data_IF_414400934799
#
_entry.id   IF_414400934799
#
_cell.length_a   1.000
_cell.length_b   1.000
_cell.length_c   1.000
_cell.angle_alpha   90.00
_cell.angle_beta   90.00
_cell.angle_gamma   90.00
#
_symmetry.space_group_name_H-M   'P 1'
#
loop_
_entity.id
_entity.type
_entity.pdbx_description
1 polymer ?
#
# COMPACT_ATOMS: atom_id res chain seq x y z
N UNK A 1 13.64 -15.26 -5.53
CA UNK A 1 12.23 -16.12 -5.23
C UNK A 1 11.70 -16.46 -6.34
N UNK A 2 10.91 -17.47 -6.51
CA UNK A 2 10.35 -17.91 -7.29
C UNK A 2 8.79 -17.43 -8.16
N UNK A 3 8.83 -17.14 -8.77
CA UNK A 3 7.43 -16.31 -9.60
C UNK A 3 6.01 -16.93 -8.51
N UNK A 4 6.13 -18.47 -8.21
CA UNK A 4 4.48 -18.73 -7.41
C UNK A 4 4.62 -17.86 -5.82
N UNK A 5 5.94 -17.56 -5.64
CA UNK A 5 6.23 -17.44 -4.44
C UNK A 5 5.88 -15.71 -4.34
N UNK A 6 6.69 -15.37 -5.56
CA UNK A 6 6.08 -13.36 -5.37
C UNK A 6 4.51 -13.55 -5.62
N UNK A 7 3.98 -14.33 -6.06
CA UNK A 7 2.30 -14.16 -6.63
C UNK A 7 1.54 -14.41 -5.14
N UNK A 8 2.48 -14.91 -4.64
CA UNK A 8 1.57 -15.09 -2.90
C UNK A 8 2.06 -14.03 -1.90
N UNK A 9 3.43 -14.28 -2.09
CA UNK A 9 3.89 -12.85 -0.49
C UNK A 9 4.54 -11.87 -1.24
N UNK A 10 4.68 -11.50 -2.16
CA UNK A 10 5.74 -10.45 -2.60
C UNK A 10 5.33 -9.23 -2.50
N UNK A 11 5.85 -8.07 -2.23
CA UNK A 11 5.40 -6.82 -1.79
C UNK A 11 4.29 -6.55 -0.70
N UNK A 12 4.58 -7.55 0.59
CA UNK A 12 3.57 -7.88 1.82
C UNK A 12 5.16 -8.17 2.59
N UNK A 13 4.41 -7.59 3.45
CA UNK A 13 5.35 -8.11 4.73
C UNK A 13 3.96 -7.79 6.00
N UNK A 14 4.20 -8.76 7.12
CA UNK A 14 3.01 -8.66 8.06
C UNK A 14 2.49 -7.67 8.40
N UNK A 15 1.57 -7.83 9.10
CA UNK A 15 1.36 -6.18 9.48
C UNK A 15 2.05 -5.86 10.45
N UNK A 16 2.43 -4.63 11.01
CA UNK A 16 3.22 -4.36 12.10
C UNK A 16 2.53 -4.10 13.42
N UNK A 17 1.17 -3.94 13.20
CA UNK A 17 0.18 -3.69 14.44
C UNK A 17 -0.47 -4.86 14.75
N UNK A 18 -1.01 -6.15 13.85
CA UNK A 18 -1.66 -6.83 13.78
C UNK A 18 -0.82 -8.20 13.89
N UNK A 19 0.08 -8.56 13.52
CA UNK A 19 1.01 -9.40 12.83
C UNK A 19 0.51 -10.36 11.43
N UNK A 20 -0.64 -9.45 11.25
CA UNK A 20 -1.64 -10.01 10.01
C UNK A 20 -0.59 -11.09 9.08
N UNK A 21 -0.82 -12.34 8.33
CA UNK A 21 -0.06 -12.66 7.29
C UNK A 21 -0.38 -12.84 6.17
N UNK A 22 -1.53 -12.93 6.17
CA UNK A 22 -2.12 -12.00 5.11
C UNK A 22 -2.76 -10.79 4.82
N UNK A 23 -2.80 -10.27 3.60
CA UNK A 23 -3.14 -9.09 3.15
C UNK A 23 -4.58 -8.68 3.84
N UNK A 24 -4.49 -7.16 4.67
CA UNK A 24 -5.81 -7.02 5.70
C UNK A 24 -6.46 -6.19 4.09
N UNK A 25 -7.69 -6.32 4.29
CA UNK A 25 -8.97 -5.84 3.26
C UNK A 25 -9.18 -4.35 4.25
N UNK A 26 -8.62 -3.01 3.74
CA UNK A 26 -8.96 -1.84 4.03
C UNK A 26 -10.58 -1.35 3.69
N UNK A 27 -11.44 -1.62 3.85
CA UNK A 27 -12.59 -1.13 3.39
C UNK A 27 -13.23 -0.12 4.41
N UNK A 28 -12.17 1.38 3.64
CA UNK A 28 -12.17 2.90 3.91
C UNK A 28 -12.13 3.38 2.59
N UNK A 29 -12.50 4.63 3.12
CA UNK A 29 -12.22 5.92 2.23
C UNK A 29 -11.92 6.46 2.43
N UNK A 30 -11.58 7.56 3.79
CA UNK A 30 -10.59 8.88 3.73
C UNK A 30 -9.72 8.18 5.39
N UNK A 31 -8.57 8.54 5.73
CA UNK A 31 -7.89 8.65 6.68
C UNK A 31 -7.19 9.92 7.24
N UNK A 32 -7.26 9.38 8.66
CA UNK A 32 -6.84 10.16 9.38
C UNK A 32 -5.50 11.07 9.34
N UNK A 33 -5.53 12.07 9.86
CA UNK A 33 -4.19 12.88 10.12
C UNK A 33 -3.63 12.59 11.14
N UNK A 34 -2.57 12.95 11.61
CA UNK A 34 -1.89 13.09 13.27
C UNK A 34 -2.27 14.98 13.24
N UNK A 35 -1.89 15.97 12.46
CA UNK A 35 -2.86 17.44 12.88
C UNK A 35 -2.72 18.05 11.37
N UNK A 36 -2.24 18.94 11.16
CA UNK A 36 -2.88 20.03 9.76
C UNK A 36 -1.44 19.60 9.19
N UNK A 37 -0.50 20.09 9.75
CA UNK A 37 0.73 20.33 9.25
C UNK A 37 1.00 18.41 8.34
N UNK A 38 0.63 17.94 9.09
CA UNK A 38 0.73 16.24 8.79
C UNK A 38 0.07 15.68 7.22
N UNK A 39 -1.32 16.59 7.31
CA UNK A 39 -2.31 16.43 5.93
C UNK A 39 -1.53 17.54 4.90
N UNK A 40 -1.23 18.53 5.21
CA UNK A 40 -0.28 19.22 4.30
C UNK A 40 0.97 18.31 3.90
N UNK A 41 1.52 18.20 4.10
CA UNK A 41 3.08 17.15 3.81
C UNK A 41 2.32 16.16 3.24
N UNK A 42 1.37 15.37 3.31
CA UNK A 42 0.85 14.27 2.71
C UNK A 42 0.13 14.63 0.95
N UNK A 43 -0.35 16.15 1.63
CA UNK A 43 -1.29 16.42 -0.17
C UNK A 43 0.28 16.70 -0.96
N UNK A 44 1.42 17.32 0.17
CA UNK A 44 2.70 18.09 -1.07
C UNK A 44 3.40 16.95 -1.52
N UNK A 45 2.99 15.99 -0.80
CA UNK A 45 3.91 14.44 -1.13
C UNK A 45 5.34 14.76 -0.37
N UNK A 46 5.70 15.11 0.75
CA UNK A 46 7.04 15.63 1.39
C UNK A 46 6.71 14.31 2.34
N UNK A 47 5.49 13.61 2.56
CA UNK A 47 5.62 12.20 3.19
C UNK A 47 5.13 11.47 2.97
N UNK A 48 5.18 10.00 2.80
CA UNK A 48 4.27 8.86 2.34
C UNK A 48 3.24 8.80 3.26
N UNK A 49 2.34 8.33 2.95
CA UNK A 49 0.96 7.97 3.53
C UNK A 49 -0.25 7.73 2.97
N UNK A 50 -1.62 7.42 3.48
CA UNK A 50 -2.52 7.67 2.39
C UNK A 50 -3.32 8.31 3.01
N UNK A 51 -4.39 9.25 2.15
CA UNK A 51 -5.29 10.61 2.27
C UNK A 51 -6.14 10.10 1.71
N UNK A 52 -7.11 8.97 0.89
CA UNK A 52 -8.33 8.37 0.60
C UNK A 52 -7.74 7.42 -0.59
N UNK A 53 -8.68 6.44 -0.35
CA UNK A 53 -9.35 5.34 -1.29
C UNK A 53 -8.90 5.08 -2.62
N UNK A 54 -9.85 6.77 -3.65
CA UNK A 54 -9.77 6.63 -4.90
C UNK A 54 -8.07 7.10 -5.05
N UNK A 55 -7.10 7.32 -4.49
CA UNK A 55 -5.96 8.18 -5.20
C UNK A 55 -4.69 6.69 -4.63
N UNK A 56 -5.33 6.01 -2.84
CA UNK A 56 -4.31 5.47 -3.00
C UNK A 56 -4.89 4.37 -1.50
N UNK A 57 -4.86 3.43 -1.47
CA UNK A 57 -5.45 2.33 -0.78
C UNK A 57 -4.00 1.14 -0.08
N UNK A 58 -4.26 0.59 1.37
CA UNK A 58 -3.03 -0.22 1.62
C UNK A 58 -3.30 -2.00 1.36
N UNK A 59 -4.54 -2.14 0.61
CA UNK A 59 -4.94 -3.14 -0.03
C UNK A 59 -4.40 -2.89 -1.51
N UNK A 60 -4.94 -1.86 -2.02
CA UNK A 60 -4.29 -1.75 -3.35
C UNK A 60 -3.02 -1.69 -3.34
N UNK A 61 -2.03 -0.59 -2.52
CA UNK A 61 -0.94 -1.12 -2.64
C UNK A 61 -0.06 -2.09 -2.96
N UNK A 62 -0.51 -2.81 -2.18
CA UNK A 62 0.02 -4.74 -2.13
C UNK A 62 -0.03 -5.24 -3.52
N UNK A 63 -1.31 -5.22 -4.34
CA UNK A 63 -1.63 -5.37 -5.34
C UNK A 63 -0.32 -5.01 -6.44
N UNK A 64 -0.18 -3.20 -6.29
CA UNK A 64 0.47 -2.57 -7.02
C UNK A 64 2.13 -3.16 -6.46
N UNK A 65 2.51 -3.43 -5.86
CA UNK A 65 4.24 -3.66 -5.20
C UNK A 65 4.12 -5.31 -5.87
N UNK A 66 3.29 -6.04 -5.82
CA UNK A 66 2.87 -7.76 -6.46
C UNK A 66 3.18 -8.34 -7.32
N UNK A 67 2.34 -7.31 -8.33
CA UNK A 67 2.56 -7.52 -9.70
C UNK A 67 3.80 -7.01 -10.44
N UNK A 68 3.98 -5.61 -9.56
CA UNK A 68 5.62 -4.71 -10.18
C UNK A 68 6.55 -5.85 -9.68
N UNK A 69 6.65 -6.88 -8.43
CA UNK A 69 7.61 -7.66 -8.19
C UNK A 69 7.54 -8.70 -9.29
N UNK A 70 6.47 -9.09 -9.60
CA UNK A 70 6.17 -10.05 -10.76
C UNK A 70 6.68 -9.95 -11.93
N UNK A 71 6.67 -8.77 -12.75
CA UNK A 71 7.03 -8.42 -13.78
C UNK A 71 8.34 -7.66 -14.27
N UNK A 72 8.71 -7.75 -13.21
CA UNK A 72 10.41 -7.07 -12.31
C UNK A 72 10.19 -5.71 -13.16
N UNK A 73 9.55 -5.06 -12.54
CA UNK A 73 9.42 -3.82 -12.75
C UNK A 73 9.16 -2.66 -11.66
N UNK A 74 9.66 -1.31 -12.00
CA UNK A 74 10.30 -0.49 -10.54
C UNK A 74 8.60 0.02 -9.94
N UNK A 75 7.24 -0.15 -10.41
CA UNK A 75 6.17 0.16 -9.53
C UNK A 75 5.09 0.06 -10.36
N UNK A 76 3.98 -0.12 -9.93
CA UNK A 76 2.45 -0.44 -10.76
C UNK A 76 1.87 0.44 -9.94
N UNK A 77 0.41 0.98 -10.95
CA UNK A 77 -0.54 1.81 -10.34
C UNK A 77 -2.29 0.99 -10.84
N UNK A 78 -2.88 0.85 -9.61
CA UNK A 78 -4.31 0.17 -9.84
C UNK A 78 -5.23 1.46 -9.79
N UNK A 79 -5.94 1.00 -10.85
CA UNK A 79 -6.91 2.21 -11.07
C UNK A 79 -8.30 1.85 -11.01
#
# INVERSE_FOLDING_TARGET
>A
MKIETIAVHGGYTPDPTTKAVAVPIYQTVAYAFDNTQHGADLFDLKVAGNIYSRIMNPTNGVLEARVAAMEGGVGGLAV
#
